data_IF_937306115170
#
_entry.id   IF_937306115170
#
_cell.length_a   1.000
_cell.length_b   1.000
_cell.length_c   1.000
_cell.angle_alpha   90.00
_cell.angle_beta   90.00
_cell.angle_gamma   90.00
#
_symmetry.space_group_name_H-M   'P 1'
#
loop_
_entity.id
_entity.type
_entity.pdbx_description
1 polymer ?
#
# COMPACT_ATOMS: atom_id res chain seq x y z
N UNK A 1 4.55 5.74 -2.21
CA UNK A 1 4.47 6.03 -1.16
C UNK A 1 5.84 5.69 0.05
N UNK A 2 6.45 4.29 -0.48
CA UNK A 2 7.53 3.95 0.14
C UNK A 2 8.35 4.75 -0.65
N UNK A 3 8.76 5.69 -1.85
CA UNK A 3 9.85 6.86 -2.21
C UNK A 3 9.55 8.08 -1.31
N UNK A 4 7.80 8.13 -1.06
CA UNK A 4 8.06 9.20 0.04
C UNK A 4 8.49 8.89 1.27
N UNK A 5 8.84 7.94 1.94
CA UNK A 5 9.07 7.39 3.52
C UNK A 5 10.79 7.79 2.84
N UNK A 6 11.27 7.21 2.01
CA UNK A 6 12.77 7.81 2.01
C UNK A 6 13.12 8.92 1.64
N UNK A 7 12.08 9.84 1.20
CA UNK A 7 12.55 10.83 1.28
C UNK A 7 12.34 11.98 2.35
N UNK A 8 11.92 11.91 3.73
CA UNK A 8 11.52 12.27 4.79
C UNK A 8 10.09 12.59 4.77
N UNK A 9 9.01 12.23 3.99
CA UNK A 9 8.05 12.07 4.82
C UNK A 9 7.46 10.79 5.20
N UNK A 10 6.44 10.61 6.41
CA UNK A 10 5.81 10.09 7.57
C UNK A 10 4.54 9.91 7.29
N UNK A 11 4.41 8.69 7.88
CA UNK A 11 3.11 8.22 8.20
C UNK A 11 1.74 9.42 8.00
N UNK A 12 2.46 10.64 9.08
CA UNK A 12 1.34 11.67 9.43
C UNK A 12 1.48 12.77 8.79
N UNK A 13 2.75 12.85 7.92
CA UNK A 13 2.87 14.13 7.34
C UNK A 13 1.43 14.35 6.22
N UNK A 14 0.92 15.35 5.88
CA UNK A 14 -0.40 15.43 5.50
C UNK A 14 -0.17 16.96 4.11
N UNK A 15 -1.44 16.45 3.44
CA UNK A 15 -1.52 17.00 2.17
C UNK A 15 -3.51 17.71 2.57
N UNK A 16 -3.15 18.52 1.70
CA UNK A 16 -4.91 18.96 1.47
C UNK A 16 -5.59 18.06 0.37
N UNK A 17 -7.04 17.23 1.13
CA UNK A 17 -7.60 16.75 -0.23
C UNK A 17 -8.44 17.47 -0.46
N UNK A 18 -8.98 17.92 -1.47
CA UNK A 18 -9.66 18.55 -2.39
C UNK A 18 -9.79 19.15 -3.22
N UNK A 19 -10.72 19.18 -4.36
CA UNK A 19 -10.85 20.03 -5.77
C UNK A 19 -9.76 20.70 -6.46
N UNK A 20 -8.61 19.83 -7.19
CA UNK A 20 -7.13 20.60 -7.58
C UNK A 20 -6.92 20.19 -8.81
N UNK A 21 -6.72 21.47 -9.29
CA UNK A 21 -6.00 21.50 -11.08
C UNK A 21 -4.71 22.33 -10.53
N UNK A 22 -4.11 21.26 -10.96
CA UNK A 22 -2.35 20.77 -11.41
C UNK A 22 -1.95 21.50 -13.03
N UNK A 23 -0.85 22.51 -12.47
CA UNK A 23 -0.37 23.90 -13.51
C UNK A 23 0.78 22.78 -13.75
N UNK A 24 1.01 22.12 -15.07
CA UNK A 24 2.28 21.18 -15.45
C UNK A 24 3.16 22.26 -16.44
N UNK A 25 4.33 21.50 -16.55
CA UNK A 25 5.26 22.07 -17.39
C UNK A 25 4.41 22.42 -18.96
N UNK A 26 4.87 23.20 -19.83
CA UNK A 26 3.99 23.46 -20.58
C UNK A 26 2.53 23.87 -21.52
N UNK A 27 2.51 24.43 -20.26
CA UNK A 27 0.95 25.08 -19.56
C UNK A 27 -0.33 24.37 -20.05
N UNK A 28 0.02 22.96 -19.68
CA UNK A 28 -0.87 21.72 -19.27
C UNK A 28 -1.41 21.89 -18.03
N UNK A 29 -2.99 21.66 -18.21
CA UNK A 29 -3.58 21.66 -16.53
C UNK A 29 -3.99 20.43 -16.72
N UNK A 30 -4.10 19.76 -15.57
CA UNK A 30 -4.35 18.22 -15.10
C UNK A 30 -5.44 18.20 -13.68
N UNK A 31 -6.88 18.14 -13.99
CA UNK A 31 -7.69 18.02 -13.03
C UNK A 31 -7.97 16.75 -12.55
N UNK A 32 -7.34 15.68 -11.44
CA UNK A 32 -7.78 14.76 -11.11
C UNK A 32 -9.15 14.86 -10.15
N UNK A 33 -9.98 13.05 -10.26
CA UNK A 33 -10.95 13.19 -9.33
C UNK A 33 -10.57 12.39 -8.49
N UNK A 34 -11.05 12.47 -7.06
CA UNK A 34 -11.36 11.26 -6.01
C UNK A 34 -12.26 10.53 -6.45
N UNK A 35 -12.51 9.22 -6.31
CA UNK A 35 -13.51 8.49 -6.41
C UNK A 35 -14.88 8.94 -5.80
N UNK A 36 -15.90 8.90 -6.79
CA UNK A 36 -16.91 9.57 -6.50
C UNK A 36 -17.01 11.06 -6.43
N UNK A 37 -16.12 11.52 -6.68
CA UNK A 37 -15.71 13.65 -6.49
C UNK A 37 -16.03 13.45 -5.37
N UNK A 38 -15.57 12.62 -4.39
CA UNK A 38 -15.42 12.91 -2.99
C UNK A 38 -14.19 13.64 -2.36
N UNK A 39 -14.06 14.37 -1.82
CA UNK A 39 -13.17 15.16 -1.04
C UNK A 39 -13.25 15.39 0.81
N UNK A 40 -11.87 14.69 1.48
CA UNK A 40 -11.88 15.58 3.32
C UNK A 40 -12.04 16.85 3.09
N UNK A 41 -12.00 18.03 1.65
CA UNK A 41 -11.85 19.10 1.93
C UNK A 41 -10.97 19.92 3.39
N UNK A 42 -10.20 18.84 3.88
CA UNK A 42 -9.01 19.79 5.00
C UNK A 42 -7.98 18.40 4.71
N UNK A 43 -6.95 18.76 5.59
CA UNK A 43 -5.60 18.37 5.52
C UNK A 43 -6.19 17.10 6.02
N UNK A 44 -4.94 15.83 5.27
CA UNK A 44 -5.07 14.49 6.33
C UNK A 44 -3.88 13.73 5.60
N UNK A 45 -3.66 12.84 6.68
CA UNK A 45 -2.13 12.18 6.30
C UNK A 45 -2.05 11.06 5.74
N UNK A 46 -0.87 10.74 5.34
CA UNK A 46 -0.29 9.55 4.53
C UNK A 46 -0.77 8.63 4.33
N UNK A 47 -0.72 7.77 6.14
CA UNK A 47 -1.94 6.64 6.65
C UNK A 47 -3.07 6.74 6.04
N UNK A 48 -4.08 8.31 6.20
CA UNK A 48 -5.19 8.60 5.29
C UNK A 48 -5.72 8.34 4.40
N UNK A 49 -4.86 8.99 3.31
CA UNK A 49 -4.70 8.99 1.58
C UNK A 49 -4.54 7.42 1.46
N UNK A 50 -3.69 6.47 2.11
CA UNK A 50 -3.69 5.25 1.68
C UNK A 50 -4.55 4.20 1.63
N UNK A 51 -5.52 4.77 3.27
CA UNK A 51 -6.45 4.04 3.69
C UNK A 51 -7.82 4.01 2.94
N UNK A 52 -7.57 5.18 2.64
CA UNK A 52 -8.84 6.07 2.00
C UNK A 52 -8.88 5.69 0.10
N UNK A 53 -7.08 5.72 -0.29
CA UNK A 53 -7.13 5.81 -1.79
C UNK A 53 -7.66 7.00 -2.56
N UNK A 54 -6.46 8.35 -2.09
CA UNK A 54 -7.47 9.46 -2.15
C UNK A 54 -5.85 9.79 -2.98
N UNK A 55 -6.42 10.42 -4.47
CA UNK A 55 -5.95 10.62 -5.68
C UNK A 55 -5.47 11.58 -5.77
N UNK A 56 -5.47 12.82 -5.01
CA UNK A 56 -5.52 14.32 -4.86
C UNK A 56 -4.28 14.28 -4.01
N UNK A 57 -4.36 13.20 -3.01
CA UNK A 57 -3.11 12.99 -2.05
C UNK A 57 -1.93 12.37 -2.55
N UNK A 58 -2.10 11.72 -3.94
CA UNK A 58 -1.17 10.45 -4.64
C UNK A 58 -0.25 11.36 -5.42
N UNK A 59 -0.97 12.30 -6.15
CA UNK A 59 -0.73 13.31 -7.38
C UNK A 59 0.15 14.17 -6.35
N UNK A 60 -0.30 14.83 -5.42
CA UNK A 60 1.06 15.50 -4.38
C UNK A 60 2.00 15.40 -4.06
N UNK A 61 1.74 14.30 -3.21
CA UNK A 61 2.97 13.16 -2.80
C UNK A 61 4.31 13.13 -4.59
N UNK A 62 3.82 12.57 -5.52
CA UNK A 62 4.54 12.59 -6.68
C UNK A 62 5.14 13.84 -7.53
N UNK A 63 4.16 14.56 -7.25
CA UNK A 63 4.88 16.26 -7.78
C UNK A 63 5.76 16.71 -6.80
N UNK A 64 5.33 16.49 -5.25
CA UNK A 64 6.39 17.31 -4.51
C UNK A 64 7.79 16.52 -4.51
N UNK A 65 7.76 14.85 -4.61
CA UNK A 65 8.95 14.12 -4.35
C UNK A 65 10.00 14.38 -5.72
N UNK A 66 9.26 14.57 -6.64
CA UNK A 66 9.54 14.60 -8.31
C UNK A 66 9.33 13.11 -8.95
N UNK A 67 8.73 12.89 -9.94
CA UNK A 67 7.99 12.20 -10.72
C UNK A 67 8.75 10.82 -11.03
N UNK A 68 10.11 11.10 -10.96
CA UNK A 68 11.66 9.80 -11.40
C UNK A 68 11.51 9.07 -9.41
N UNK A 69 11.14 9.59 -8.96
CA UNK A 69 11.10 8.78 -7.19
C UNK A 69 10.69 7.82 -7.18
N UNK A 70 9.42 7.62 -7.86
CA UNK A 70 8.47 6.77 -7.78
C UNK A 70 9.08 5.14 -8.99
N UNK A 71 9.74 5.69 -9.80
CA UNK A 71 10.28 5.05 -10.95
C UNK A 71 11.05 4.57 -10.65
N UNK A 72 12.15 5.03 -10.03
CA UNK A 72 13.62 4.44 -8.88
C UNK A 72 13.25 3.19 -8.62
N UNK A 73 12.41 3.20 -7.53
CA UNK A 73 11.83 2.81 -6.34
C UNK A 73 11.36 1.16 -7.21
N UNK A 74 10.03 1.71 -7.98
CA UNK A 74 10.02 0.09 -8.76
C UNK A 74 10.69 -0.50 -9.61
N UNK A 75 11.99 -0.26 -10.43
CA UNK A 75 13.01 -0.31 -10.76
C UNK A 75 13.71 -1.55 -9.85
N UNK A 76 13.87 -1.02 -8.96
CA UNK A 76 14.77 -1.04 -7.96
C UNK A 76 14.32 -2.55 -7.21
N UNK A 77 12.56 -2.59 -6.97
CA UNK A 77 11.86 -3.83 -6.09
C UNK A 77 11.44 -4.62 -7.51
N UNK A 78 11.84 -4.79 -8.86
CA UNK A 78 12.01 -5.50 -10.51
C UNK A 78 10.57 -5.27 -11.32
N UNK A 79 10.23 -4.26 -11.29
CA UNK A 79 9.43 -3.57 -12.20
C UNK A 79 10.24 -3.13 -13.35
N UNK A 80 9.64 -4.09 -14.19
CA UNK A 80 10.78 -4.04 -15.93
C UNK A 80 9.74 -3.43 -16.68
N UNK A 81 8.54 -2.88 -16.39
CA UNK A 81 7.89 -2.34 -17.15
C UNK A 81 8.13 -0.57 -17.59
N UNK A 82 7.81 -0.05 -18.98
CA UNK A 82 8.02 1.04 -19.14
C UNK A 82 7.00 2.07 -18.46
N UNK A 83 7.74 2.91 -17.56
CA UNK A 83 6.74 3.91 -16.48
C UNK A 83 6.80 5.20 -17.38
N UNK A 84 5.75 6.15 -17.03
CA UNK A 84 5.94 7.38 -17.80
C UNK A 84 6.43 8.23 -16.67
N UNK A 85 6.96 8.93 -16.90
CA UNK A 85 7.62 9.96 -15.84
C UNK A 85 6.22 11.40 -16.35
N UNK A 86 4.98 10.91 -15.72
CA UNK A 86 4.08 11.81 -15.54
C UNK A 86 3.45 11.70 -14.01
N UNK A 87 2.22 13.07 -13.84
CA UNK A 87 1.88 12.98 -12.97
C UNK A 87 0.74 12.21 -12.01
N UNK A 88 0.16 11.61 -13.22
CA UNK A 88 -0.73 10.72 -12.92
C UNK A 88 -0.14 9.08 -12.53
N UNK A 89 0.99 9.03 -13.02
CA UNK A 89 1.82 7.52 -12.58
C UNK A 89 1.51 6.89 -11.40
N UNK A 90 1.10 7.77 -9.77
CA UNK A 90 0.96 6.81 -9.02
C UNK A 90 -0.74 6.69 -8.88
N UNK A 91 -1.61 6.65 -9.65
CA UNK A 91 -2.82 6.09 -9.80
C UNK A 91 -2.91 4.94 -10.80
N UNK A 92 -1.88 4.49 -11.58
CA UNK A 92 -1.84 3.39 -11.99
C UNK A 92 -1.69 3.52 -13.34
N UNK A 93 -1.65 4.94 -13.81
CA UNK A 93 -1.78 4.78 -15.72
C UNK A 93 -0.97 4.66 -16.63
N UNK A 94 -0.36 3.30 -15.80
CA UNK A 94 1.21 2.72 -17.09
C UNK A 94 0.72 1.54 -16.92
N UNK A 95 0.45 0.39 -17.94
CA UNK A 95 0.20 -0.75 -18.49
C UNK A 95 0.93 -1.72 -17.19
N UNK A 96 1.07 -2.51 -16.97
CA UNK A 96 1.96 -3.62 -16.52
C UNK A 96 1.81 -5.04 -16.43
N UNK A 97 2.58 -6.00 -16.92
CA UNK A 97 2.62 -7.34 -16.70
C UNK A 97 1.65 -7.59 -14.89
N UNK A 98 1.06 -8.53 -15.21
CA UNK A 98 0.71 -9.27 -13.73
C UNK A 98 1.95 -10.08 -13.22
N UNK A 99 3.42 -10.46 -13.57
CA UNK A 99 4.47 -10.87 -12.56
C UNK A 99 5.15 -9.87 -12.27
N UNK A 100 5.52 -8.87 -13.52
CA UNK A 100 6.31 -7.83 -12.54
C UNK A 100 5.80 -7.10 -11.70
N UNK A 101 4.71 -6.71 -11.72
CA UNK A 101 3.61 -6.03 -10.43
C UNK A 101 3.78 -6.91 -9.40
N UNK A 102 3.49 -8.68 -9.36
CA UNK A 102 4.07 -9.90 -8.55
C UNK A 102 5.07 -9.36 -7.80
N UNK A 103 6.07 -9.23 -8.75
CA UNK A 103 7.54 -9.16 -8.60
C UNK A 103 7.47 -8.38 -7.29
N UNK A 104 7.30 -6.73 -7.99
CA UNK A 104 7.46 -5.74 -7.42
C UNK A 104 6.44 -5.56 -5.98
N UNK A 105 5.42 -6.25 -5.26
CA UNK A 105 4.48 -6.20 -4.48
C UNK A 105 5.59 -7.64 -3.14
N UNK A 106 6.25 -8.49 -4.07
CA UNK A 106 7.01 -9.59 -3.41
C UNK A 106 8.04 -8.96 -2.88
N UNK A 107 8.79 -7.97 -2.94
CA UNK A 107 9.57 -7.17 -2.59
C UNK A 107 9.36 -6.47 -1.69
N UNK A 108 8.19 -5.68 -1.04
CA UNK A 108 7.11 -5.26 0.19
C UNK A 108 7.39 -6.35 1.26
N UNK A 109 6.36 -7.83 0.76
CA UNK A 109 6.30 -8.87 1.22
C UNK A 109 7.19 -9.38 2.33
N UNK A 110 8.46 -9.59 1.41
CA UNK A 110 9.51 -10.28 1.57
C UNK A 110 10.72 -9.22 2.77
N UNK A 111 10.06 -8.03 3.35
CA UNK A 111 10.79 -7.23 4.01
C UNK A 111 11.89 -6.24 3.57
N UNK A 112 12.03 -5.71 2.11
CA UNK A 112 12.43 -5.20 1.29
C UNK A 112 13.86 -6.25 0.84
N UNK A 113 13.45 -7.71 0.92
CA UNK A 113 14.25 -8.51 -0.58
C UNK A 113 14.04 -8.68 -1.80
N UNK A 114 14.25 -8.44 -2.86
CA UNK A 114 14.27 -8.86 -3.96
C UNK A 114 13.93 -10.24 -4.02
N UNK A 115 13.01 -10.80 -4.77
CA UNK A 115 13.49 -12.54 -5.31
C UNK A 115 13.32 -12.71 -6.77
N UNK A 116 14.06 -13.78 -7.26
CA UNK A 116 13.09 -13.79 -8.52
C UNK A 116 12.46 -14.45 -8.24
N UNK A 117 11.21 -14.78 -9.60
CA UNK A 117 9.95 -15.74 -9.35
C UNK A 117 10.50 -16.47 -10.28
N UNK A 118 9.79 -17.85 -9.72
CA UNK A 118 10.22 -19.13 -10.12
C UNK A 118 8.57 -19.89 -10.56
N UNK A 119 8.42 -20.89 -11.41
CA UNK A 119 7.90 -22.38 -11.28
C UNK A 119 7.96 -23.68 -11.19
N UNK A 120 9.37 -23.83 -11.48
CA UNK A 120 10.38 -25.04 -11.36
C UNK A 120 11.03 -24.91 -10.46
N UNK A 121 10.82 -25.63 -9.25
CA UNK A 121 11.64 -25.93 -7.80
C UNK A 121 13.19 -26.97 -7.84
N UNK A 122 12.12 -27.95 -8.86
CA UNK A 122 13.43 -29.15 -9.07
C UNK A 122 13.05 -29.20 -10.17
N UNK A 123 14.10 -30.69 -10.80
CA UNK A 123 13.46 -31.10 -11.79
C UNK A 123 14.57 -32.36 -11.18
N UNK A 124 14.23 -34.06 -11.55
CA UNK A 124 14.56 -35.15 -11.38
C UNK A 124 14.88 -36.36 -12.56
N UNK A 125 15.67 -36.85 -12.51
CA UNK A 125 15.15 -38.44 -13.56
C UNK A 125 14.34 -39.22 -12.96
N UNK A 126 14.30 -40.22 -13.02
CA UNK A 126 13.73 -41.88 -13.11
C UNK A 126 14.50 -42.41 -12.10
N UNK A 127 15.53 -42.24 -11.52
CA UNK A 127 16.35 -42.49 -10.65
C UNK A 127 16.65 -41.92 -9.86
N UNK A 128 15.91 -41.10 -9.57
CA UNK A 128 15.65 -40.00 -8.65
C UNK A 128 16.89 -38.72 -8.62
N UNK A 129 17.84 -38.65 -9.83
CA UNK A 129 19.31 -37.68 -9.55
C UNK A 129 18.43 -36.29 -10.09
N UNK A 130 18.98 -35.08 -9.65
CA UNK A 130 18.71 -33.93 -9.65
C UNK A 130 19.13 -33.76 -10.89
N UNK A 131 18.62 -32.90 -11.68
CA UNK A 131 18.71 -32.26 -12.72
C UNK A 131 19.13 -31.20 -12.95
N UNK A 132 17.96 -30.40 -11.88
CA UNK A 132 17.97 -28.82 -11.76
C UNK A 132 17.30 -28.35 -10.32
N UNK A 133 18.21 -27.63 -9.52
CA UNK A 133 16.99 -27.22 -8.71
C UNK A 133 17.45 -25.57 -8.34
N UNK A 134 16.28 -25.43 -8.59
CA UNK A 134 16.45 -23.44 -8.07
C UNK A 134 17.12 -22.96 -6.63
N UNK A 135 18.10 -21.87 -7.16
CA UNK A 135 19.15 -21.46 -5.61
C UNK A 135 17.90 -20.38 -5.31
N UNK A 136 17.24 -20.09 -3.69
CA UNK A 136 16.77 -18.93 -3.63
C UNK A 136 18.01 -17.96 -3.35
N UNK A 137 18.09 -17.35 -4.78
CA UNK A 137 18.68 -16.09 -4.12
C UNK A 137 18.01 -14.87 -3.55
N UNK A 138 18.11 -14.24 -2.71
CA UNK A 138 17.70 -12.70 -2.42
C UNK A 138 18.85 -11.93 -2.62
N UNK A 139 18.16 -10.29 -2.76
CA UNK A 139 18.87 -9.41 -2.47
C UNK A 139 17.91 -8.22 -1.73
N UNK A 140 18.62 -7.66 -0.70
CA UNK A 140 18.07 -6.37 0.04
C UNK A 140 18.10 -5.32 -1.03
N UNK A 141 17.27 -4.60 -1.13
CA UNK A 141 17.23 -3.25 -2.05
C UNK A 141 15.99 -2.29 -2.29
N UNK A 142 15.38 -2.56 -0.75
CA UNK A 142 14.78 -1.39 -0.21
C UNK A 142 15.38 -1.21 1.75
N UNK A 143 14.89 -0.36 1.84
CA UNK A 143 15.21 0.10 3.62
C UNK A 143 14.19 -0.89 4.35
N UNK A 144 14.43 -2.14 5.26
CA UNK A 144 13.54 -2.32 5.86
C UNK A 144 12.90 -1.66 6.73
N UNK A 145 12.97 -0.62 7.68
CA UNK A 145 12.80 0.41 8.34
C UNK A 145 11.48 1.00 7.41
N UNK A 146 11.51 1.42 6.03
CA UNK A 146 10.52 2.38 5.65
C UNK A 146 9.14 0.89 4.68
N UNK A 147 10.38 -0.34 4.90
CA UNK A 147 9.41 -1.35 4.49
C UNK A 147 8.08 -2.01 5.30
N UNK A 148 8.64 -1.61 6.69
CA UNK A 148 7.86 -2.03 7.71
C UNK A 148 6.75 -0.96 8.00
N UNK A 149 7.38 0.51 7.52
CA UNK A 149 6.24 1.32 7.88
C UNK A 149 5.25 1.28 6.57
N UNK A 150 5.45 1.01 5.81
CA UNK A 150 4.97 1.10 4.41
C UNK A 150 3.57 -0.43 4.57
N UNK A 151 4.08 -1.48 5.23
CA UNK A 151 3.58 -2.87 5.39
C UNK A 151 2.31 -2.11 5.97
N UNK A 152 2.96 -2.03 7.52
CA UNK A 152 1.45 -0.92 8.77
C UNK A 152 0.85 -0.05 7.99
N UNK A 153 1.19 0.80 6.47
CA UNK A 153 0.36 1.66 5.82
C UNK A 153 -0.72 0.87 5.61
N UNK A 154 -0.12 -0.30 5.06
CA UNK A 154 -1.30 -0.99 3.92
C UNK A 154 -2.24 -1.69 4.99
N UNK A 155 -2.37 -1.92 5.91
CA UNK A 155 -3.11 -2.68 6.69
C UNK A 155 -4.36 -1.26 6.94
N UNK A 156 -4.15 -0.07 6.93
CA UNK A 156 -4.86 0.95 7.12
C UNK A 156 -6.47 0.52 6.37
N UNK A 157 -6.22 -0.06 5.53
CA UNK A 157 -6.93 -0.30 4.45
C UNK A 157 -8.48 -1.03 4.89
N UNK A 158 -8.35 -1.62 6.22
CA UNK A 158 -9.50 -2.71 6.65
C UNK A 158 -9.38 -2.15 8.00
N UNK A 159 -8.98 -1.02 8.26
CA UNK A 159 -9.43 -0.26 9.53
C UNK A 159 -10.38 0.45 9.98
N UNK A 160 -11.47 0.57 10.62
CA UNK A 160 -12.41 1.35 10.94
C UNK A 160 -11.82 2.96 11.47
N UNK A 161 -10.75 3.29 11.98
CA UNK A 161 -10.59 4.27 12.91
C UNK A 161 -10.15 5.53 11.86
N UNK A 162 -9.74 5.00 9.80
CA UNK A 162 -9.43 6.07 9.12
C UNK A 162 -11.05 6.33 8.38
N UNK A 163 -12.50 5.75 8.82
CA UNK A 163 -13.37 5.94 8.45
C UNK A 163 -13.81 7.71 8.41
N UNK A 164 -13.50 8.62 7.37
CA UNK A 164 -13.74 9.89 7.32
C UNK A 164 -15.14 10.26 6.46
N UNK A 165 -14.29 11.05 5.27
CA UNK A 165 -15.33 11.69 4.34
C UNK A 165 -15.54 10.01 3.18
N UNK A 166 -14.91 9.28 3.68
CA UNK A 166 -15.21 7.86 2.58
C UNK A 166 -14.85 6.93 3.41
N UNK A 167 -15.06 5.63 3.12
CA UNK A 167 -14.97 4.40 3.77
C UNK A 167 -13.43 3.80 3.64
N UNK A 168 -12.57 3.45 4.55
CA UNK A 168 -11.27 2.80 3.88
C UNK A 168 -11.40 1.10 2.84
N UNK A 169 -10.59 1.43 2.05
CA UNK A 169 -11.24 0.68 0.29
C UNK A 169 -11.24 -0.96 0.73
N UNK A 170 -11.00 -1.43 1.55
CA UNK A 170 -10.76 -3.05 1.85
C UNK A 170 -12.23 -3.27 3.32
N UNK A 171 -11.95 -2.53 3.85
CA UNK A 171 -13.08 -2.38 4.70
C UNK A 171 -14.47 -3.32 4.87
N UNK A 172 -15.06 -3.23 3.69
CA UNK A 172 -15.97 -4.35 3.54
C UNK A 172 -16.02 -5.52 3.25
N UNK A 173 -14.70 -6.08 3.51
CA UNK A 173 -14.16 -7.71 3.45
C UNK A 173 -13.62 -7.74 4.90
N UNK A 174 -13.33 -6.90 5.70
CA UNK A 174 -12.22 -6.88 6.91
C UNK A 174 -13.17 -8.11 7.86
N UNK A 175 -14.28 -8.44 7.84
CA UNK A 175 -14.75 -9.48 8.74
C UNK A 175 -14.38 -10.77 8.06
N UNK A 176 -14.41 -10.80 6.88
CA UNK A 176 -13.51 -12.02 6.41
C UNK A 176 -12.01 -12.64 6.53
N UNK A 177 -11.90 -11.90 6.88
CA UNK A 177 -10.04 -11.84 7.26
C UNK A 177 -9.47 -12.21 8.63
N UNK A 178 -8.79 -13.49 8.69
CA UNK A 178 -8.58 -14.18 9.68
C UNK A 178 -7.06 -13.61 10.02
N UNK A 179 -6.11 -13.48 9.46
CA UNK A 179 -5.16 -13.02 9.20
C UNK A 179 -4.53 -11.17 9.42
N UNK A 180 -3.45 -10.70 9.64
CA UNK A 180 -3.23 -9.24 9.68
C UNK A 180 -2.45 -8.83 8.09
N UNK A 181 -3.52 -8.38 7.39
CA UNK A 181 -3.02 -8.08 5.79
C UNK A 181 -2.83 -6.76 5.55
N UNK A 182 -1.10 -6.91 4.57
CA UNK A 182 -1.24 -5.46 3.55
C UNK A 182 -1.81 -4.87 2.72
N UNK A 183 -3.21 -4.43 2.22
CA UNK A 183 -3.83 -4.42 1.19
C UNK A 183 -3.74 -3.20 0.54
N UNK A 184 -3.95 -3.21 -0.79
CA UNK A 184 -4.31 -2.17 -1.59
C UNK A 184 -4.97 -2.43 -2.75
N UNK A 185 -5.83 -1.89 -3.21
CA UNK A 185 -7.00 -1.38 -4.00
C UNK A 185 -6.82 -0.89 -5.16
N UNK A 186 -7.28 -1.34 -6.70
CA UNK A 186 -7.36 -0.44 -7.85
C UNK A 186 -8.79 -0.46 -8.45
N UNK A 187 -8.63 0.70 -9.08
CA UNK A 187 -10.30 0.62 -9.87
C UNK A 187 -10.14 1.58 -11.08
N UNK A 188 -10.38 1.28 -12.13
CA UNK A 188 -10.73 2.33 -13.06
C UNK A 188 -11.91 1.88 -13.81
N UNK A 189 -12.46 2.41 -15.19
CA UNK A 189 -13.59 1.74 -15.30
C UNK A 189 -13.49 0.30 -16.65
N UNK A 190 -12.39 -0.15 -16.72
CA UNK A 190 -12.10 -1.26 -17.61
C UNK A 190 -11.54 -2.16 -16.36
N UNK A 191 -11.24 -2.16 -15.18
CA UNK A 191 -9.98 -2.76 -14.03
C UNK A 191 -10.55 -2.73 -12.65
N UNK A 192 -10.57 -4.09 -11.87
CA UNK A 192 -10.52 -3.66 -10.72
C UNK A 192 -9.29 -4.57 -10.17
N UNK A 193 -8.68 -3.77 -9.63
CA UNK A 193 -7.45 -5.35 -8.87
C UNK A 193 -7.22 -5.18 -7.16
N UNK A 194 -7.16 -6.25 -6.60
CA UNK A 194 -6.32 -6.27 -5.08
C UNK A 194 -5.48 -6.92 -5.44
N UNK A 195 -4.57 -6.09 -4.45
CA UNK A 195 -3.51 -7.06 -3.77
C UNK A 195 -3.27 -7.12 -2.61
N UNK A 196 -2.70 -7.76 -1.83
CA UNK A 196 -2.74 -8.01 -0.37
C UNK A 196 -1.52 -8.95 -0.11
N UNK A 197 -1.27 -9.16 1.05
CA UNK A 197 -0.14 -9.93 1.75
C UNK A 197 0.23 -9.90 2.92
N UNK A 198 0.72 -11.41 3.48
CA UNK A 198 1.10 -11.49 5.02
C UNK A 198 2.57 -12.11 4.52
N UNK A 199 3.74 -11.93 5.91
CA UNK A 199 4.62 -12.77 5.48
C UNK A 199 4.78 -14.43 4.57
N UNK A 200 3.76 -14.42 5.04
CA UNK A 200 3.84 -16.29 4.36
C UNK A 200 3.42 -15.93 2.77
N UNK A 201 2.29 -15.49 1.98
CA UNK A 201 0.95 -15.08 0.97
C UNK A 201 1.37 -14.07 0.48
N UNK A 202 1.39 -13.74 -0.60
CA UNK A 202 1.07 -12.41 -1.36
C UNK A 202 -0.49 -13.07 -3.05
N UNK A 203 -1.12 -12.75 -2.79
CA UNK A 203 -2.22 -12.68 -3.70
C UNK A 203 -2.79 -11.47 -4.24
N UNK A 204 -2.82 -11.62 -5.78
CA UNK A 204 -3.54 -10.06 -6.19
C UNK A 204 -4.48 -10.89 -7.17
N UNK A 205 -5.73 -10.86 -7.29
CA UNK A 205 -6.88 -10.21 -7.67
C UNK A 205 -6.80 -9.09 -9.13
N UNK A 206 -7.19 -9.45 -10.07
CA UNK A 206 -7.56 -9.03 -11.47
C UNK A 206 -9.24 -9.55 -11.95
N UNK A 207 -9.88 -8.37 -12.54
CA UNK A 207 -10.74 -8.68 -13.04
C UNK A 207 -11.03 -7.58 -14.08
N UNK A 208 -11.71 -7.98 -15.37
CA UNK A 208 -11.14 -6.98 -16.56
C UNK A 208 -11.29 -7.68 -17.75
N UNK A 209 -11.40 -7.13 -19.04
CA UNK A 209 -11.80 -8.04 -20.23
C UNK A 209 -10.67 -7.61 -21.07
N UNK A 210 -9.79 -8.73 -21.76
CA UNK A 210 -8.83 -8.33 -22.48
C UNK A 210 -9.33 -6.87 -23.85
N UNK A 211 -9.80 -6.90 -23.77
CA UNK A 211 -10.45 -6.14 -25.19
C UNK A 211 -10.66 -4.51 -24.47
N UNK A 212 -10.71 -4.65 -23.58
CA UNK A 212 -10.64 -3.30 -22.19
C UNK A 212 -11.92 -2.66 -22.28
N UNK A 213 -12.95 -3.49 -22.41
CA UNK A 213 -14.22 -3.17 -22.16
C UNK A 213 -14.70 -2.89 -20.41
N UNK A 214 -15.55 -1.91 -20.65
CA UNK A 214 -15.96 -1.40 -18.86
C UNK A 214 -16.74 -2.60 -18.64
N UNK A 215 -16.33 -2.82 -17.15
CA UNK A 215 -16.68 -3.92 -16.11
C UNK A 215 -17.73 -3.24 -15.03
N UNK A 216 -18.73 -4.00 -15.17
CA UNK A 216 -19.73 -3.49 -13.97
C UNK A 216 -19.36 -3.17 -12.31
N UNK A 217 -20.02 -2.03 -12.11
CA UNK A 217 -19.48 -1.54 -10.61
C UNK A 217 -19.44 -2.68 -9.52
N UNK A 218 -20.87 -3.34 -9.52
CA UNK A 218 -21.16 -4.47 -8.85
C UNK A 218 -19.54 -5.93 -8.75
N UNK A 219 -19.11 -6.20 -10.06
CA UNK A 219 -17.47 -6.36 -9.44
C UNK A 219 -16.37 -6.12 -9.00
N UNK A 220 -16.35 -5.00 -8.69
CA UNK A 220 -15.28 -4.51 -7.61
C UNK A 220 -15.48 -5.57 -6.54
N UNK A 221 -16.84 -5.46 -5.91
CA UNK A 221 -16.95 -6.32 -4.62
C UNK A 221 -17.26 -7.45 -4.94
N UNK A 222 -17.12 -8.33 -5.88
CA UNK A 222 -17.07 -9.77 -6.09
C UNK A 222 -15.46 -9.95 -6.40
N UNK A 223 -14.65 -8.95 -6.87
CA UNK A 223 -13.11 -9.24 -7.21
C UNK A 223 -12.71 -9.06 -5.50
N UNK A 224 -12.82 -8.32 -4.64
CA UNK A 224 -12.67 -8.12 -3.52
C UNK A 224 -12.79 -9.41 -2.53
N UNK A 225 -13.52 -10.53 -3.03
CA UNK A 225 -14.05 -11.37 -1.73
C UNK A 225 -13.63 -12.28 -2.82
N UNK A 226 -13.31 -12.14 -4.12
CA UNK A 226 -12.39 -13.21 -4.35
C UNK A 226 -11.24 -13.54 -3.89
N UNK A 227 -10.69 -12.66 -3.70
CA UNK A 227 -8.85 -12.43 -3.24
C UNK A 227 -8.99 -12.94 -1.84
N UNK A 228 -10.14 -12.50 -1.21
CA UNK A 228 -10.12 -12.51 0.55
C UNK A 228 -10.46 -14.44 0.69
N UNK A 229 -11.38 -14.45 -0.39
CA UNK A 229 -11.34 -16.69 -0.20
C UNK A 229 -9.60 -17.03 -0.47
N UNK A 230 -9.49 -16.65 -1.58
CA UNK A 230 -8.03 -16.83 -1.66
C UNK A 230 -7.22 -17.10 -0.74
N UNK A 231 -6.98 -16.26 -0.17
CA UNK A 231 -5.67 -15.44 0.50
C UNK A 231 -5.80 -16.99 1.96
N UNK A 232 -7.33 -16.45 2.58
CA UNK A 232 -7.57 -17.31 3.95
C UNK A 232 -7.43 -18.90 3.42
N UNK A 233 -7.78 -19.01 2.04
CA UNK A 233 -7.63 -20.72 1.85
C UNK A 233 -6.19 -21.34 1.61
N UNK A 234 -5.36 -20.25 1.17
CA UNK A 234 -3.66 -20.20 1.25
C UNK A 234 -3.17 -20.83 2.24
N UNK A 235 -3.89 -19.40 3.41
CA UNK A 235 -3.14 -19.42 4.51
C UNK A 235 -3.90 -20.25 5.72
N UNK A 236 -4.82 -21.38 5.24
CA UNK A 236 -5.95 -21.77 6.59
C UNK A 236 -5.33 -22.69 7.48
N UNK A 237 -4.25 -23.25 6.81
CA UNK A 237 -3.07 -23.99 8.06
C UNK A 237 -2.21 -23.37 8.30
N UNK A 238 -1.51 -21.80 8.33
CA UNK A 238 -1.10 -21.07 8.84
C UNK A 238 -0.89 -20.09 10.29
N UNK A 239 -0.21 -20.23 11.13
CA UNK A 239 -0.47 -18.93 12.23
C UNK A 239 -0.63 -17.84 11.74
N UNK A 240 -1.46 -16.91 11.93
CA UNK A 240 -1.55 -15.24 12.01
C UNK A 240 -0.27 -14.94 12.31
N UNK A 241 0.73 -14.62 11.55
CA UNK A 241 1.62 -14.33 11.62
C UNK A 241 2.13 -12.80 11.38
N UNK A 242 3.05 -11.68 11.98
CA UNK A 242 3.36 -10.29 11.30
C UNK A 242 4.88 -10.18 11.54
N UNK A 243 5.03 -8.90 10.83
CA UNK A 243 6.30 -8.42 10.63
C UNK A 243 7.06 -7.98 11.83
N UNK A 244 8.11 -8.24 12.42
CA UNK A 244 8.59 -7.81 14.23
C UNK A 244 8.94 -6.61 13.27
N UNK A 245 8.75 -5.62 14.33
CA UNK A 245 9.18 -4.24 14.26
C UNK A 245 10.90 -4.22 14.30
N UNK A 246 10.93 -3.41 13.20
CA UNK A 246 12.71 -3.37 13.64
C UNK A 246 13.15 -2.06 14.17
N UNK A 247 14.42 -2.53 15.20
CA UNK A 247 14.90 -2.23 16.32
C UNK A 247 14.84 -0.25 16.07
N UNK A 248 15.22 0.18 15.14
CA UNK A 248 15.09 1.84 14.67
C UNK A 248 13.67 2.32 14.27
N UNK A 249 12.75 1.58 14.62
CA UNK A 249 11.27 2.17 14.27
C UNK A 249 10.37 2.19 15.60
N UNK A 250 9.50 3.69 15.94
CA UNK A 250 9.05 3.59 17.15
C UNK A 250 7.50 3.43 16.65
N UNK A 251 6.51 3.49 17.67
CA UNK A 251 4.94 3.22 17.61
C UNK A 251 4.25 4.67 18.53
N UNK A 252 3.48 5.40 17.82
CA UNK A 252 2.86 6.57 18.36
C UNK A 252 1.22 6.21 18.02
N UNK A 253 0.49 6.65 19.49
CA UNK A 253 -0.79 6.56 18.66
C UNK A 253 -1.30 8.23 18.14
N UNK A 254 -2.06 8.21 17.25
CA UNK A 254 -2.57 9.44 16.78
C UNK A 254 -3.95 9.14 16.14
N UNK A 255 -4.90 10.16 16.02
CA UNK A 255 -5.48 10.50 14.90
C UNK A 255 -4.84 9.93 13.68
N UNK A 256 -5.69 9.15 13.18
CA UNK A 256 -5.55 8.21 12.05
C UNK A 256 -5.38 9.06 10.78
N UNK A 257 -6.57 9.87 10.62
CA UNK A 257 -7.02 11.01 9.44
C UNK A 257 -6.09 12.34 9.95
N UNK A 258 -6.01 12.79 10.68
CA UNK A 258 -5.54 13.89 11.34
C UNK A 258 -4.03 14.41 11.49
N UNK A 259 -3.90 13.05 12.12
CA UNK A 259 -2.04 12.65 12.44
C UNK A 259 -2.10 13.26 13.80
N UNK A 260 -3.23 14.21 14.44
CA UNK A 260 -3.08 15.03 15.82
C UNK A 260 -2.80 13.78 17.07
N UNK A 261 -2.91 14.29 18.33
CA UNK A 261 -2.66 13.32 19.40
C UNK A 261 -4.37 13.38 19.74
N UNK A 262 -5.01 12.24 20.15
CA UNK A 262 -6.40 12.23 20.19
C UNK A 262 -6.70 11.18 21.30
N UNK A 263 -7.75 11.72 22.30
CA UNK A 263 -8.51 10.70 23.51
C UNK A 263 -9.44 9.86 22.31
N UNK A 264 -9.81 9.75 21.42
CA UNK A 264 -10.75 8.95 21.04
C UNK A 264 -10.78 7.89 20.19
N UNK A 265 -10.88 7.08 20.73
CA UNK A 265 -10.06 5.83 20.89
C UNK A 265 -10.31 5.36 19.38
N UNK A 266 -11.45 5.14 19.00
CA UNK A 266 -12.42 4.61 17.65
C UNK A 266 -11.23 5.75 16.54
N UNK A 267 -10.85 6.44 16.85
CA UNK A 267 -9.96 7.59 15.73
C UNK A 267 -8.69 7.28 15.97
N UNK A 268 -8.41 6.89 16.99
CA UNK A 268 -6.56 6.21 17.15
C UNK A 268 -6.03 5.12 16.49
N UNK A 269 -5.25 5.25 15.94
CA UNK A 269 -4.30 4.04 15.80
C UNK A 269 -2.70 4.29 15.58
N UNK A 270 -1.78 3.39 15.60
CA UNK A 270 -0.63 3.78 15.95
C UNK A 270 0.33 3.56 14.40
N UNK A 271 0.85 4.70 14.59
CA UNK A 271 1.77 5.64 13.60
C UNK A 271 3.26 5.35 13.42
N UNK A 272 3.96 4.28 12.80
CA UNK A 272 5.12 4.65 13.02
C UNK A 272 6.12 5.17 12.03
N UNK A 273 7.11 5.30 13.00
CA UNK A 273 8.24 6.39 12.84
C UNK A 273 9.35 5.79 12.67
N UNK A 274 10.74 6.15 11.73
CA UNK A 274 12.00 5.72 12.12
C UNK A 274 12.42 6.85 13.38
N UNK A 275 13.30 6.21 14.38
CA UNK A 275 13.54 6.98 15.50
C UNK A 275 14.23 8.16 15.09
N UNK A 276 13.95 9.33 15.60
CA UNK A 276 14.31 10.62 15.50
C UNK A 276 13.61 11.72 14.05
N UNK A 277 12.39 10.81 13.15
CA UNK A 277 11.31 11.43 12.03
C UNK A 277 10.25 11.51 12.89
N UNK A 278 9.93 11.27 13.93
CA UNK A 278 8.46 11.50 14.90
C UNK A 278 8.21 12.73 14.70
N UNK A 279 7.28 13.38 15.07
CA UNK A 279 6.26 14.50 15.48
C UNK A 279 7.25 15.22 16.98
N UNK A 280 7.25 15.98 16.89
CA UNK A 280 7.81 16.76 18.36
C UNK A 280 6.28 16.67 19.30
N UNK A 281 5.93 15.56 20.39
CA UNK A 281 4.97 15.61 21.09
C UNK A 281 5.30 15.66 22.27
N UNK A 282 4.40 17.08 22.99
CA UNK A 282 4.87 17.02 24.60
C UNK A 282 4.75 16.13 25.15
N UNK A 283 5.34 15.79 25.97
CA UNK A 283 4.74 14.40 27.05
C UNK A 283 3.62 14.66 27.59
N UNK A 284 3.11 15.93 27.98
CA UNK A 284 2.32 16.26 28.92
C UNK A 284 0.73 15.84 27.71
N UNK A 285 1.05 15.74 26.41
CA UNK A 285 -0.37 15.59 25.44
C UNK A 285 -0.42 13.80 25.93
N UNK A 286 0.48 12.90 26.18
CA UNK A 286 -0.19 11.75 26.51
C UNK A 286 -0.58 11.44 28.12
N UNK A 287 -0.10 12.14 29.12
CA UNK A 287 -1.23 11.69 29.86
C UNK A 287 -2.40 11.77 29.80
N UNK A 288 -2.94 10.62 29.83
CA UNK A 288 -4.39 10.45 29.93
C UNK A 288 -5.41 10.79 31.36
N UNK A 289 -6.32 11.51 30.82
CA UNK A 289 -7.00 11.79 32.50
C UNK A 289 -7.64 10.93 32.87
N UNK A 290 -7.00 9.95 33.74
CA UNK A 290 -7.31 8.66 34.22
C UNK A 290 -6.57 9.12 35.67
N UNK A 291 -7.35 10.19 36.64
CA UNK A 291 -7.52 10.01 37.76
C UNK A 291 -8.45 11.21 37.97
N UNK A 292 -9.76 11.52 38.22
CA UNK A 292 -10.99 11.95 38.80
C UNK A 292 -12.24 11.29 39.16
#
# INVERSE_FOLDING_TARGET
YYAALENNMTMSSTFRSEETTFHLSNNKTYSPQNAGNIYASKDITMAAAVALSDNIYAIKTNLFLGVDKMIEVAKRTGINASLSEVASLPLGTSEINILDFATGYNTFASGGYKKELYFIQKVEDLDGNVLYEHVDERKLVLNPNYTFILNEMLTSTTNEAFIDYTTPTALNIASKLTHKYAIKTGSTDTDYWIVGYDPNALVITWTGYDDNKPVESKTRNQTKKAWASTIEYVLKDKDNSWYEIPKNVIAIPFDAVTGNVTDNKNKSTLFYYVKGSEPNVSPTQYVSKEEN
#
